data_IF_737600154516
#
_entry.id   IF_737600154516
#
_cell.length_a   1.000
_cell.length_b   1.000
_cell.length_c   1.000
_cell.angle_alpha   90.00
_cell.angle_beta   90.00
_cell.angle_gamma   90.00
#
_symmetry.space_group_name_H-M   'P 1'
#
loop_
_entity.id
_entity.type
_entity.pdbx_description
1 polymer ?
#
# COMPACT_ATOMS: atom_id res chain seq x y z
N UNK A 1 20.61 -17.92 1.99
CA UNK A 1 19.72 -18.16 0.76
C UNK A 1 18.21 -18.47 1.02
N UNK A 2 18.24 -19.64 1.65
CA UNK A 2 16.78 -20.13 1.33
C UNK A 2 15.63 -19.88 2.29
N UNK A 3 16.19 -19.16 3.37
CA UNK A 3 15.19 -18.26 4.05
C UNK A 3 14.29 -16.74 3.87
N UNK A 4 15.09 -16.38 2.80
CA UNK A 4 14.38 -14.87 2.44
C UNK A 4 13.04 -15.91 0.82
N UNK A 5 13.61 -16.62 0.40
CA UNK A 5 12.18 -17.47 -0.20
C UNK A 5 11.35 -18.13 0.63
N UNK A 6 11.57 -18.38 1.74
CA UNK A 6 10.57 -19.45 2.51
C UNK A 6 9.74 -18.14 2.63
N UNK A 7 10.21 -16.58 3.03
CA UNK A 7 9.72 -15.92 3.54
C UNK A 7 8.66 -14.73 2.41
N UNK A 8 9.22 -15.18 0.92
CA UNK A 8 8.45 -14.75 0.09
C UNK A 8 7.41 -15.84 -0.28
N UNK A 9 7.53 -17.01 -0.53
CA UNK A 9 7.26 -18.14 -0.89
C UNK A 9 5.54 -18.79 0.01
N UNK A 10 5.60 -18.53 1.36
CA UNK A 10 5.09 -19.08 2.37
C UNK A 10 4.43 -20.79 2.28
N UNK A 11 4.03 -21.32 2.84
CA UNK A 11 3.69 -22.53 2.84
C UNK A 11 3.26 -23.15 1.72
N UNK A 12 3.29 -24.86 1.16
CA UNK A 12 2.94 -25.00 -0.21
C UNK A 12 1.51 -24.60 -0.33
N UNK A 13 1.02 -23.72 -1.07
CA UNK A 13 -0.01 -23.09 -1.30
C UNK A 13 -0.64 -21.94 -1.00
N UNK A 14 -0.10 -21.22 0.05
CA UNK A 14 -0.10 -20.12 0.18
C UNK A 14 1.00 -18.96 0.74
N UNK A 15 1.20 -18.27 -0.15
CA UNK A 15 1.81 -16.82 0.30
C UNK A 15 1.92 -16.60 1.76
N UNK A 16 3.24 -16.40 2.42
CA UNK A 16 3.57 -16.49 3.80
C UNK A 16 2.98 -14.72 4.11
N UNK A 17 2.96 -13.83 2.94
CA UNK A 17 2.87 -12.53 3.18
C UNK A 17 2.37 -12.06 1.41
N UNK A 18 1.21 -11.24 1.29
CA UNK A 18 1.15 -11.01 -0.18
C UNK A 18 1.86 -9.61 0.21
N UNK A 19 3.05 -9.47 -0.58
CA UNK A 19 4.13 -9.15 0.17
C UNK A 19 3.59 -7.35 -0.14
N UNK A 20 3.20 -6.82 -1.00
CA UNK A 20 2.74 -5.71 -1.44
C UNK A 20 1.10 -4.73 -1.15
N UNK A 21 0.47 -5.78 -0.20
CA UNK A 21 -0.94 -5.43 0.15
C UNK A 21 -0.63 -4.56 1.14
N UNK A 22 0.39 -4.66 2.21
CA UNK A 22 0.31 -3.54 3.81
C UNK A 22 1.41 -1.99 2.78
N UNK A 23 1.55 -1.98 1.78
CA UNK A 23 2.06 -0.90 1.43
C UNK A 23 0.76 0.21 0.79
N UNK A 24 0.39 -1.04 0.10
CA UNK A 24 -1.31 -0.39 -0.25
C UNK A 24 -2.41 0.26 0.75
N UNK A 25 -2.06 -1.02 1.70
CA UNK A 25 -2.83 -0.33 2.97
C UNK A 25 -2.81 0.61 3.34
N UNK A 26 -0.87 1.04 3.48
CA UNK A 26 -0.99 2.05 4.76
C UNK A 26 -0.89 3.41 3.33
N UNK A 27 -0.33 2.81 2.40
CA UNK A 27 -0.55 4.57 1.58
C UNK A 27 -2.51 4.83 1.58
N UNK A 28 -3.14 4.41 1.35
CA UNK A 28 -4.59 4.81 1.12
C UNK A 28 -4.99 4.82 2.46
N UNK A 29 -4.77 4.49 3.86
CA UNK A 29 -5.02 5.35 5.17
C UNK A 29 -4.59 6.41 5.17
N UNK A 30 -3.30 6.63 5.02
CA UNK A 30 -2.70 7.89 5.06
C UNK A 30 -2.71 9.16 3.89
N UNK A 31 -2.98 8.61 3.12
CA UNK A 31 -3.91 9.46 2.09
C UNK A 31 -5.56 9.86 2.78
N UNK A 32 -6.27 8.63 2.44
CA UNK A 32 -7.40 9.17 3.48
C UNK A 32 -7.71 9.94 4.33
N UNK A 33 -6.74 9.80 4.96
CA UNK A 33 -6.26 10.57 6.86
C UNK A 33 -6.07 11.98 6.45
N UNK A 34 -5.04 12.44 5.17
CA UNK A 34 -5.33 13.39 4.97
C UNK A 34 -6.25 14.26 4.05
N UNK A 35 -7.28 13.69 3.60
CA UNK A 35 -8.32 13.71 2.75
C UNK A 35 -9.46 14.26 4.33
N UNK A 36 -9.42 13.79 4.58
CA UNK A 36 -10.26 13.88 6.27
C UNK A 36 -9.75 15.14 7.23
N UNK A 37 -8.38 15.43 6.86
CA UNK A 37 -8.03 16.82 8.03
C UNK A 37 -7.93 17.63 7.40
N UNK A 38 -7.85 17.24 5.47
CA UNK A 38 -8.59 18.64 4.21
C UNK A 38 -9.88 18.97 5.05
N UNK A 39 -10.88 18.37 4.58
CA UNK A 39 -12.16 18.28 4.64
C UNK A 39 -12.43 19.11 6.16
N UNK A 40 -12.06 18.90 7.25
CA UNK A 40 -11.85 19.17 8.50
C UNK A 40 -11.14 20.88 8.63
N UNK A 41 -10.53 21.50 8.03
CA UNK A 41 -9.60 23.01 7.63
C UNK A 41 -8.42 22.54 8.01
N UNK A 42 -7.78 21.15 8.21
CA UNK A 42 -6.59 21.65 9.45
C UNK A 42 -5.55 20.90 7.89
N UNK A 43 -5.65 21.63 6.75
CA UNK A 43 -5.35 21.00 5.41
C UNK A 43 -3.96 21.79 5.29
N UNK A 44 -2.89 21.72 5.02
CA UNK A 44 -1.47 22.45 4.83
C UNK A 44 -1.01 22.10 3.19
N UNK A 45 -0.84 23.20 2.37
CA UNK A 45 -0.86 22.41 1.07
C UNK A 45 0.53 21.59 1.06
N UNK A 46 1.00 20.76 2.02
CA UNK A 46 1.79 19.76 1.69
C UNK A 46 1.35 18.46 2.04
N UNK A 47 0.07 18.38 3.00
CA UNK A 47 -0.54 17.35 3.64
C UNK A 47 -1.72 16.93 1.81
N UNK A 48 -1.40 18.36 0.94
CA UNK A 48 -2.77 17.62 -0.35
C UNK A 48 -1.32 17.22 -0.88
N UNK A 49 -0.24 17.53 -1.23
CA UNK A 49 0.35 16.61 -2.56
C UNK A 49 0.67 15.42 -1.49
N UNK A 50 1.21 15.54 -0.03
CA UNK A 50 1.25 14.36 0.41
C UNK A 50 -0.01 13.43 0.30
N UNK A 51 -0.89 13.60 0.46
CA UNK A 51 -1.85 12.88 0.42
C UNK A 51 -2.17 12.15 -1.21
N UNK A 52 -2.19 13.11 -2.29
CA UNK A 52 -2.31 12.82 -4.06
C UNK A 52 -1.16 11.66 -4.15
N UNK A 53 0.31 11.83 -3.12
CA UNK A 53 1.49 10.97 -3.79
C UNK A 53 0.92 9.65 -2.94
N UNK A 54 0.39 9.40 -1.18
CA UNK A 54 0.19 8.67 -1.01
C UNK A 54 -0.85 7.74 -1.57
N UNK A 55 -1.58 8.35 -2.16
CA UNK A 55 -3.07 7.29 -2.57
C UNK A 55 -2.34 7.20 -4.39
N UNK A 56 -2.08 7.88 -4.93
CA UNK A 56 -1.28 7.81 -6.15
C UNK A 56 -0.24 6.23 -6.28
N UNK A 57 0.84 6.25 -5.47
CA UNK A 57 1.33 5.28 -4.69
C UNK A 57 0.90 4.24 -4.31
N UNK A 58 -0.16 4.07 -3.79
CA UNK A 58 -0.66 3.12 -3.05
C UNK A 58 -1.66 2.20 -4.17
N UNK A 59 -2.29 2.99 -5.28
CA UNK A 59 -2.62 2.87 -6.70
C UNK A 59 -1.68 2.02 -7.46
N UNK A 60 -0.90 2.66 -7.65
CA UNK A 60 0.50 1.73 -8.27
C UNK A 60 0.85 0.31 -8.09
N UNK A 61 1.00 0.44 -7.03
CA UNK A 61 1.41 -0.88 -6.08
C UNK A 61 0.45 -1.96 -5.55
N UNK A 62 -0.93 -1.39 -5.78
CA UNK A 62 -2.12 -2.78 -5.97
C UNK A 62 -2.50 -2.82 -7.50
N UNK A 63 -2.06 -2.19 -8.34
CA UNK A 63 -1.77 -3.10 -10.11
C UNK A 63 -0.91 -3.95 -9.35
N UNK A 64 -0.03 -4.23 -8.92
CA UNK A 64 1.41 -4.74 -8.84
C UNK A 64 0.86 -6.26 -8.08
N UNK A 65 0.63 -5.81 -7.02
CA UNK A 65 -0.40 -6.53 -6.26
C UNK A 65 -1.10 -7.49 -6.70
N UNK A 66 -2.12 -7.01 -7.87
CA UNK A 66 -3.16 -7.95 -8.54
C UNK A 66 -2.62 -8.74 -9.09
N UNK A 67 -2.04 -8.49 -9.70
CA UNK A 67 -0.32 -8.98 -10.79
C UNK A 67 -0.17 -10.37 -10.10
N UNK A 68 0.26 -9.75 -8.98
CA UNK A 68 1.02 -11.02 -8.16
C UNK A 68 -0.09 -12.22 -7.65
N UNK A 69 -1.01 -11.61 -7.36
CA UNK A 69 -2.55 -12.49 -7.24
C UNK A 69 -3.05 -13.58 -8.13
N UNK A 70 -2.51 -12.88 -9.45
CA UNK A 70 -3.36 -13.43 -10.84
C UNK A 70 -2.72 -15.05 -11.07
N UNK A 71 -0.80 -14.72 -10.62
CA UNK A 71 -0.06 -15.44 -10.91
C UNK A 71 0.48 -16.38 -10.03
#
# INVERSE_FOLDING_TARGET
MNALIRLVKGSPGHPSHPPLTDVSIGAYTVGTAMLVLGALGIEERQMAYGGLLALSGGLIVAVLTAVTGLI
#
